data_IF_386996663308
#
_entry.id   IF_386996663308
#
_cell.length_a   1.000
_cell.length_b   1.000
_cell.length_c   1.000
_cell.angle_alpha   90.00
_cell.angle_beta   90.00
_cell.angle_gamma   90.00
#
_symmetry.space_group_name_H-M   'P 1'
#
loop_
_entity.id
_entity.type
_entity.pdbx_description
1 polymer ?
#
# COMPACT_ATOMS: atom_id res chain seq x y z
N UNK A 1 27.33 21.60 -2.71
CA UNK A 1 26.01 22.15 -3.18
C UNK A 1 25.60 21.35 -4.21
N UNK A 2 26.01 21.07 -5.18
CA UNK A 2 25.28 20.21 -6.49
C UNK A 2 25.10 18.87 -5.81
N UNK A 3 26.01 18.06 -5.40
CA UNK A 3 25.88 16.90 -5.00
C UNK A 3 25.01 16.44 -4.12
N UNK A 4 24.13 17.63 -3.79
CA UNK A 4 23.12 17.13 -2.51
C UNK A 4 21.92 17.52 -3.26
N UNK A 5 21.67 18.28 -4.23
CA UNK A 5 20.49 18.52 -5.23
C UNK A 5 20.29 17.50 -5.71
N UNK A 6 21.59 16.80 -6.12
CA UNK A 6 21.61 15.50 -7.31
C UNK A 6 20.56 14.37 -6.43
N UNK A 7 21.44 13.99 -5.54
CA UNK A 7 21.15 13.14 -4.54
C UNK A 7 19.74 12.78 -3.47
N UNK A 8 18.77 14.49 -3.53
CA UNK A 8 17.90 14.65 -3.29
C UNK A 8 16.35 14.00 -4.24
N UNK A 9 16.67 14.73 -5.45
CA UNK A 9 16.14 14.29 -6.88
C UNK A 9 16.28 12.98 -6.60
N UNK A 10 17.19 12.69 -6.66
CA UNK A 10 17.12 10.94 -7.64
C UNK A 10 16.55 10.02 -6.17
N UNK A 11 16.58 10.08 -4.97
CA UNK A 11 16.04 9.61 -3.60
C UNK A 11 14.74 9.97 -4.26
N UNK A 12 13.82 10.80 -4.43
CA UNK A 12 12.66 11.05 -4.71
C UNK A 12 12.26 10.46 -5.71
N UNK A 13 12.98 10.36 -6.75
CA UNK A 13 12.20 9.85 -8.35
C UNK A 13 12.37 7.86 -7.75
N UNK A 14 13.47 7.58 -6.79
CA UNK A 14 13.12 6.07 -6.47
C UNK A 14 12.36 5.89 -5.60
N UNK A 15 11.54 6.82 -4.64
CA UNK A 15 10.76 6.79 -4.19
C UNK A 15 9.30 6.93 -4.65
N UNK A 16 9.32 7.34 -5.53
CA UNK A 16 8.18 7.81 -7.21
C UNK A 16 7.64 5.90 -7.05
N UNK A 17 8.81 5.64 -7.87
CA UNK A 17 9.08 4.18 -8.60
C UNK A 17 9.29 3.15 -7.64
N UNK A 18 8.97 3.40 -6.17
CA UNK A 18 9.48 1.96 -5.54
C UNK A 18 8.37 0.73 -5.33
N UNK A 19 6.82 1.62 -5.99
CA UNK A 19 5.60 0.70 -5.92
C UNK A 19 5.60 -0.54 -6.98
N UNK A 20 6.66 0.32 -8.30
CA UNK A 20 6.70 -0.50 -9.36
C UNK A 20 7.35 -2.05 -8.74
N UNK A 21 7.65 -2.59 -8.13
CA UNK A 21 7.94 -4.00 -8.10
C UNK A 21 6.87 -4.71 -7.42
N UNK A 22 6.12 -3.78 -6.51
CA UNK A 22 4.16 -4.73 -6.19
C UNK A 22 3.64 -4.28 -7.53
N UNK A 23 3.42 -3.74 -8.45
CA UNK A 23 2.47 -3.73 -9.31
C UNK A 23 3.02 -4.90 -10.49
N UNK A 24 4.30 -5.38 -10.58
CA UNK A 24 4.86 -6.73 -10.96
C UNK A 24 3.75 -7.90 -10.19
N UNK A 25 3.74 -7.90 -9.26
CA UNK A 25 3.46 -9.05 -8.12
C UNK A 25 1.87 -8.89 -8.83
N UNK A 26 1.02 -8.03 -8.64
CA UNK A 26 -0.23 -7.42 -8.84
C UNK A 26 -0.95 -7.88 -10.30
N UNK A 27 0.11 -7.61 -11.34
CA UNK A 27 0.02 -8.11 -12.88
C UNK A 27 0.38 -9.43 -13.08
N UNK A 28 1.56 -10.43 -12.35
CA UNK A 28 1.46 -11.62 -12.02
C UNK A 28 0.23 -12.64 -11.37
N UNK A 29 -0.16 -11.52 -10.38
CA UNK A 29 -1.58 -12.36 -9.92
C UNK A 29 -2.91 -12.00 -10.91
N UNK A 30 -2.53 -11.35 -11.70
CA UNK A 30 -4.16 -10.78 -11.89
C UNK A 30 -5.25 -10.07 -11.31
N UNK A 31 -4.30 -9.30 -10.56
CA UNK A 31 -5.23 -8.02 -9.43
C UNK A 31 -5.22 -6.98 -10.11
N UNK A 32 -6.64 -6.97 -10.83
CA UNK A 32 -7.18 -5.69 -11.71
C UNK A 32 -7.02 -4.59 -11.44
N UNK A 33 -8.01 -4.68 -9.62
CA UNK A 33 -8.09 -3.42 -9.49
C UNK A 33 -7.16 -2.52 -8.58
N UNK A 34 -6.24 -3.39 -7.91
CA UNK A 34 -4.91 -3.21 -7.50
C UNK A 34 -3.72 -3.01 -8.36
N UNK A 35 -4.19 -3.45 -9.53
CA UNK A 35 -2.96 -2.47 -10.78
C UNK A 35 -3.15 -1.63 -11.70
N UNK A 36 -4.73 -0.93 -10.89
CA UNK A 36 -5.06 0.24 -11.64
C UNK A 36 -4.75 1.58 -10.70
N UNK A 37 -4.80 0.67 -9.40
CA UNK A 37 -4.58 1.80 -8.36
C UNK A 37 -3.10 1.84 -8.24
N UNK A 38 -2.17 0.96 -8.37
CA UNK A 38 -0.70 1.08 -8.60
C UNK A 38 -0.17 1.48 -9.91
N UNK A 39 -0.79 1.57 -11.18
CA UNK A 39 -0.47 2.46 -12.39
C UNK A 39 -0.83 3.84 -11.98
N UNK A 40 -2.27 4.22 -11.43
CA UNK A 40 -2.87 5.59 -11.08
C UNK A 40 -1.65 5.99 -10.66
N UNK A 41 -1.34 5.35 -9.58
CA UNK A 41 -0.26 6.32 -8.56
C UNK A 41 1.11 6.68 -9.70
N UNK A 42 2.06 5.65 -10.19
CA UNK A 42 2.81 6.18 -11.15
C UNK A 42 2.74 7.37 -11.90
N UNK A 43 1.36 7.05 -12.49
CA UNK A 43 0.79 8.56 -13.02
C UNK A 43 1.15 10.08 -12.75
N UNK A 44 0.28 9.67 -11.54
CA UNK A 44 -0.06 10.62 -10.73
C UNK A 44 1.39 11.11 -10.37
N UNK A 45 2.66 10.22 -9.88
CA UNK A 45 3.97 10.35 -9.62
C UNK A 45 4.71 11.69 -10.72
N UNK A 46 3.75 10.97 -11.90
CA UNK A 46 5.16 11.29 -13.37
C UNK A 46 4.29 12.70 -13.22
N UNK A 47 3.48 13.19 -12.88
CA UNK A 47 2.34 14.93 -13.38
C UNK A 47 2.46 15.59 -11.91
N UNK A 48 3.12 14.79 -10.90
CA UNK A 48 3.99 15.57 -9.57
C UNK A 48 5.00 16.18 -10.12
N UNK A 49 5.94 15.32 -10.50
CA UNK A 49 7.83 16.12 -10.51
C UNK A 49 7.30 16.93 -12.00
N UNK A 50 6.14 16.31 -12.81
CA UNK A 50 6.37 17.61 -14.27
C UNK A 50 5.40 18.60 -13.47
N UNK A 51 4.62 18.96 -12.80
CA UNK A 51 4.13 19.66 -12.16
C UNK A 51 5.12 20.74 -11.40
N UNK A 52 6.35 20.08 -10.43
CA UNK A 52 7.31 20.85 -9.96
C UNK A 52 8.72 21.64 -10.63
N UNK A 53 8.50 20.68 -11.77
CA UNK A 53 9.30 21.70 -12.98
C UNK A 53 8.72 22.49 -13.66
N UNK A 54 7.36 23.14 -13.84
CA UNK A 54 6.82 24.18 -14.51
C UNK A 54 7.38 25.46 -13.40
N UNK A 55 7.37 26.26 -13.89
CA UNK A 55 8.17 27.90 -13.69
C UNK A 55 6.31 28.25 -12.60
N UNK A 56 5.24 27.47 -13.12
CA UNK A 56 4.36 28.12 -12.37
C UNK A 56 4.01 27.17 -10.97
N UNK A 57 4.98 25.95 -10.97
CA UNK A 57 4.71 24.86 -9.77
C UNK A 57 3.31 24.38 -10.28
N UNK A 58 2.14 24.21 -11.43
CA UNK A 58 1.04 23.19 -11.96
C UNK A 58 1.20 22.65 -12.98
N UNK A 59 0.68 21.79 -12.88
CA UNK A 59 0.25 20.90 -14.48
C UNK A 59 -1.20 20.88 -14.87
N UNK A 60 -1.97 21.97 -14.36
CA UNK A 60 -3.67 21.29 -14.01
C UNK A 60 -3.66 21.60 -12.20
N UNK A 61 -3.62 20.88 -11.75
CA UNK A 61 -3.87 21.15 -10.02
C UNK A 61 -2.14 21.24 -9.78
N UNK A 62 -2.05 22.02 -8.51
CA UNK A 62 -0.80 22.17 -7.77
C UNK A 62 -0.27 21.18 -7.35
N UNK A 63 1.31 21.54 -7.28
CA UNK A 63 2.22 20.34 -6.90
C UNK A 63 1.70 19.89 -4.81
N UNK A 64 0.82 20.71 -4.64
CA UNK A 64 -0.28 20.22 -3.03
C UNK A 64 -1.08 19.36 -3.22
N UNK A 65 -1.48 19.54 -4.64
CA UNK A 65 -3.05 18.81 -4.69
C UNK A 65 -2.53 17.54 -5.41
N UNK A 66 -1.35 17.29 -6.27
CA UNK A 66 -0.39 16.21 -6.85
C UNK A 66 -0.14 15.14 -5.80
N UNK A 67 0.55 15.88 -4.66
CA UNK A 67 0.90 15.40 -3.72
C UNK A 67 0.42 14.49 -2.59
N UNK A 68 -1.20 15.43 -2.50
CA UNK A 68 -2.02 15.01 -1.58
C UNK A 68 -2.86 13.49 -2.40
N UNK A 69 -3.00 13.36 -4.00
CA UNK A 69 -3.32 12.47 -4.35
C UNK A 69 -2.25 11.01 -4.29
N UNK A 70 -1.21 11.58 -4.31
CA UNK A 70 -0.22 10.34 -4.21
C UNK A 70 -0.52 9.89 -2.47
N UNK A 71 -0.49 10.32 -1.78
CA UNK A 71 -0.81 9.76 -0.27
C UNK A 71 -2.22 9.18 -0.37
N UNK A 72 -3.28 9.80 -0.95
CA UNK A 72 -4.38 8.85 -1.07
C UNK A 72 -4.36 6.88 -1.41
N UNK A 73 -3.40 7.55 -2.61
CA UNK A 73 -3.07 6.00 -3.27
C UNK A 73 -1.86 5.20 -2.70
N UNK A 74 -1.06 6.01 -1.60
CA UNK A 74 -0.39 4.94 -1.06
C UNK A 74 -1.07 4.42 0.44
N UNK A 75 -2.14 5.00 0.79
CA UNK A 75 -3.14 4.70 1.91
C UNK A 75 -4.03 3.34 1.40
N UNK A 76 -4.36 4.28 0.05
CA UNK A 76 -5.41 2.89 -0.48
C UNK A 76 -3.99 1.85 -1.02
N UNK A 77 -3.58 1.68 -1.46
CA UNK A 77 -2.69 0.56 -1.62
C UNK A 77 -2.55 -0.30 -0.41
N UNK A 78 -2.31 0.34 0.49
CA UNK A 78 -1.65 0.07 2.11
C UNK A 78 -3.37 -1.05 2.40
N UNK A 79 -4.50 -0.35 2.38
CA UNK A 79 -5.91 -0.65 3.18
C UNK A 79 -6.04 -2.29 1.79
N UNK A 80 -5.96 -1.96 0.54
CA UNK A 80 -5.90 -3.33 -0.41
C UNK A 80 -5.27 -4.48 -0.10
N UNK A 81 -4.17 -4.22 -0.07
CA UNK A 81 -3.13 -5.23 1.33
C UNK A 81 -3.81 -5.67 2.28
N UNK A 82 -3.91 -4.96 3.14
CA UNK A 82 -5.01 -5.58 4.66
C UNK A 82 -6.13 -5.90 3.95
N UNK A 83 -6.94 -5.98 3.10
CA UNK A 83 -7.60 -6.86 2.48
C UNK A 83 -7.55 -7.84 1.94
N UNK A 84 -6.47 -8.43 1.15
CA UNK A 84 -5.94 -9.44 1.10
C UNK A 84 -5.29 -10.41 2.00
N UNK A 85 -4.82 -9.53 3.03
CA UNK A 85 -4.61 -10.39 4.06
C UNK A 85 -5.41 -10.83 5.39
N UNK A 86 -6.74 -9.83 5.32
CA UNK A 86 -8.04 -10.81 5.62
C UNK A 86 -8.22 -12.27 5.43
N UNK A 87 -7.87 -12.32 4.24
CA UNK A 87 -8.24 -13.85 3.43
C UNK A 87 -9.61 -14.23 3.28
N UNK A 88 -10.60 -13.65 3.04
CA UNK A 88 -12.00 -13.68 3.48
C UNK A 88 -12.27 -14.80 2.61
N UNK A 89 -13.10 -15.56 2.74
CA UNK A 89 -13.42 -16.80 1.90
C UNK A 89 -14.53 -15.96 0.47
N UNK A 90 -15.46 -14.87 1.37
CA UNK A 90 -16.50 -14.43 0.20
C UNK A 90 -15.87 -13.42 -0.67
N UNK A 91 -15.99 -13.49 -1.71
CA UNK A 91 -15.36 -12.62 -3.33
C UNK A 91 -15.97 -11.41 -3.20
N UNK A 92 -17.80 -11.56 -2.69
CA UNK A 92 -17.92 -9.88 -3.12
C UNK A 92 -17.75 -9.36 -1.70
N UNK A 93 -17.52 -9.69 -0.56
CA UNK A 93 -17.05 -8.88 0.66
C UNK A 93 -15.81 -8.54 -0.08
N UNK A 94 -15.10 -9.27 -0.49
CA UNK A 94 -13.69 -8.61 -0.60
C UNK A 94 -13.86 -7.66 -1.80
N UNK A 95 -14.66 -7.78 -2.75
CA UNK A 95 -14.72 -6.60 -3.47
C UNK A 95 -15.13 -5.89 -2.87
N UNK A 96 -16.47 -5.37 -2.09
CA UNK A 96 -16.92 -4.51 -1.74
C UNK A 96 -16.06 -3.71 -0.60
N UNK A 97 -15.11 -4.36 0.36
CA UNK A 97 -14.09 -3.72 1.27
C UNK A 97 -13.00 -3.04 0.23
N UNK A 98 -12.32 -3.93 -1.16
CA UNK A 98 -11.84 -2.95 -1.66
C UNK A 98 -12.04 -1.55 -2.31
N UNK A 99 -13.58 -1.19 -2.92
CA UNK A 99 -13.94 -0.13 -3.35
C UNK A 99 -14.05 0.56 -1.78
N UNK A 100 -14.74 0.18 -0.97
CA UNK A 100 -14.94 0.99 0.39
C UNK A 100 -13.70 1.71 1.27
N UNK A 101 -12.94 0.86 0.84
CA UNK A 101 -11.23 0.80 1.18
C UNK A 101 -11.08 2.53 0.14
N UNK A 102 -10.69 2.00 -0.80
CA UNK A 102 -10.50 3.38 -1.82
C UNK A 102 -11.46 4.52 -1.85
N UNK A 103 -12.57 4.30 -1.61
CA UNK A 103 -13.72 5.56 -1.01
C UNK A 103 -13.20 6.06 0.29
N UNK A 104 -13.22 5.60 1.34
CA UNK A 104 -12.35 5.94 2.41
C UNK A 104 -11.42 6.68 2.28
N UNK A 105 -10.00 5.96 2.04
CA UNK A 105 -9.02 6.64 1.57
C UNK A 105 -9.18 8.15 1.12
N UNK A 106 -10.46 7.93 -0.02
CA UNK A 106 -10.55 9.77 -0.20
C UNK A 106 -11.43 10.54 0.82
N UNK A 107 -11.95 10.20 1.20
CA UNK A 107 -12.87 10.86 2.37
C UNK A 107 -12.07 11.43 3.45
N UNK A 108 -10.86 10.27 3.87
CA UNK A 108 -10.12 10.41 5.46
C UNK A 108 -9.14 11.69 4.72
N UNK A 109 -8.76 11.65 3.56
CA UNK A 109 -7.49 12.59 3.08
C UNK A 109 -8.16 13.99 3.33
N UNK A 110 -9.52 14.30 2.47
CA UNK A 110 -10.20 15.58 2.43
C UNK A 110 -9.82 15.39 4.12
N UNK A 111 -10.48 14.82 4.63
CA UNK A 111 -10.78 15.42 6.40
C UNK A 111 -9.36 15.81 6.88
N UNK A 112 -8.31 15.33 6.74
CA UNK A 112 -6.49 15.47 6.91
C UNK A 112 -6.01 16.42 6.61
N UNK A 113 -7.10 16.54 5.42
CA UNK A 113 -5.60 18.07 4.66
C UNK A 113 -4.51 17.66 4.40
N UNK A 114 -4.11 18.89 3.98
CA UNK A 114 -2.50 18.88 3.30
C UNK A 114 -1.58 18.11 4.69
N UNK A 115 -1.07 18.88 5.50
CA UNK A 115 -0.51 18.58 6.32
C UNK A 115 -0.41 17.80 8.26
N UNK A 116 -1.77 17.00 7.59
CA UNK A 116 -2.16 16.24 9.04
C UNK A 116 -2.21 14.90 8.27
N UNK A 117 -2.33 13.82 9.23
CA UNK A 117 -2.41 12.31 8.81
C UNK A 117 -2.93 11.54 9.63
N UNK A 118 -3.70 12.22 10.55
CA UNK A 118 -4.40 11.56 11.92
C UNK A 118 -5.18 10.23 11.52
N UNK A 119 -6.41 10.97 10.69
CA UNK A 119 -7.58 10.23 10.31
C UNK A 119 -6.85 9.20 9.28
N UNK A 120 -5.54 9.20 8.34
CA UNK A 120 -5.60 8.58 7.57
C UNK A 120 -4.45 7.05 8.25
N UNK A 121 -3.80 7.67 8.92
CA UNK A 121 -2.72 6.69 10.43
C UNK A 121 -4.01 5.97 11.18
N UNK A 122 -5.26 6.37 11.38
CA UNK A 122 -6.27 5.56 12.05
C UNK A 122 -7.12 4.33 11.22
N UNK A 123 -7.40 5.23 10.01
CA UNK A 123 -7.96 3.71 8.75
C UNK A 123 -6.97 2.97 8.58
N UNK A 124 -5.55 3.30 8.45
CA UNK A 124 -4.29 1.88 8.57
C UNK A 124 -4.46 1.05 9.92
N UNK A 125 -4.79 1.60 10.68
CA UNK A 125 -4.08 1.50 12.05
C UNK A 125 -5.73 0.14 12.31
N UNK A 126 -6.96 0.72 12.35
CA UNK A 126 -7.95 0.41 12.54
C UNK A 126 -7.83 -1.45 11.12
N UNK A 127 -7.42 -1.05 10.07
CA UNK A 127 -7.20 -2.38 9.36
C UNK A 127 -6.22 -3.20 9.42
N UNK A 128 -4.83 -2.87 9.98
CA UNK A 128 -4.04 -3.82 10.65
C UNK A 128 -4.47 -4.40 11.37
N UNK A 129 -5.14 -4.07 12.83
CA UNK A 129 -5.71 -4.61 13.78
C UNK A 129 -7.24 -5.36 13.29
N UNK A 130 -7.45 -4.90 12.38
CA UNK A 130 -8.57 -6.20 11.84
C UNK A 130 -7.98 -7.32 11.70
N UNK A 131 -6.99 -7.32 10.32
CA UNK A 131 -5.68 -8.50 9.91
C UNK A 131 -5.54 -9.19 11.21
N UNK A 132 -4.98 -8.66 12.12
CA UNK A 132 -4.28 -9.03 13.26
C UNK A 132 -5.33 -10.00 14.25
N UNK A 133 -6.27 -9.38 14.38
CA UNK A 133 -7.74 -10.07 15.14
C UNK A 133 -8.18 -11.15 14.42
N UNK A 134 -8.56 -10.91 12.89
CA UNK A 134 -8.49 -12.48 11.96
C UNK A 134 -7.38 -13.31 12.32
N UNK A 135 -6.81 -13.04 12.42
CA UNK A 135 -5.81 -14.65 12.14
C UNK A 135 -5.20 -14.58 13.31
N UNK A 136 -5.35 -14.13 14.37
CA UNK A 136 -4.53 -14.77 15.56
C UNK A 136 -5.79 -15.14 16.44
N UNK A 137 -6.79 -14.20 16.62
CA UNK A 137 -7.78 -15.03 17.20
C UNK A 137 -9.31 -15.54 16.82
N UNK A 138 -9.17 -15.19 15.51
CA UNK A 138 -10.75 -16.18 14.31
C UNK A 138 -10.25 -16.87 13.25
N UNK A 139 -8.75 -17.52 13.62
CA UNK A 139 -8.72 -18.51 12.44
C UNK A 139 -9.76 -19.54 11.78
N UNK A 140 -9.82 -19.30 10.52
CA UNK A 140 -10.88 -20.10 9.69
C UNK A 140 -10.38 -21.30 9.23
N UNK A 141 -11.04 -22.31 9.46
CA UNK A 141 -10.25 -23.43 8.50
C UNK A 141 -9.93 -23.64 7.30
N UNK A 142 -10.80 -22.60 6.16
CA UNK A 142 -10.42 -22.06 5.01
C UNK A 142 -9.54 -20.62 4.76
N UNK A 143 -8.85 -20.38 5.82
CA UNK A 143 -7.76 -19.25 5.52
C UNK A 143 -6.70 -20.10 4.72
N UNK A 144 -6.01 -19.00 3.87
CA UNK A 144 -5.04 -19.43 3.22
C UNK A 144 -3.39 -18.76 3.97
N UNK A 145 -2.86 -19.80 4.06
CA UNK A 145 -1.26 -19.99 4.85
C UNK A 145 -1.08 -18.41 4.05
N UNK A 146 -0.33 -17.69 5.25
CA UNK A 146 0.56 -16.59 4.52
C UNK A 146 2.34 -17.01 4.76
N UNK A 147 2.71 -16.44 3.75
CA UNK A 147 4.47 -16.87 3.61
C UNK A 147 5.45 -15.87 4.50
N UNK A 148 5.18 -16.96 5.37
CA UNK A 148 6.00 -16.25 7.09
C UNK A 148 6.98 -15.44 6.99
N UNK A 149 7.82 -15.72 6.38
CA UNK A 149 9.65 -15.15 6.13
C UNK A 149 8.87 -13.71 5.31
N UNK A 150 8.18 -13.48 4.10
CA UNK A 150 7.88 -12.27 3.63
C UNK A 150 7.14 -11.13 4.28
N UNK A 151 6.05 -11.94 5.02
CA UNK A 151 5.58 -11.07 6.09
C UNK A 151 6.43 -10.61 7.19
N UNK A 152 7.44 -11.37 7.44
CA UNK A 152 8.46 -10.92 8.96
C UNK A 152 8.96 -9.77 8.03
N UNK A 153 9.52 -9.84 6.81
CA UNK A 153 10.31 -9.17 5.90
C UNK A 153 9.47 -7.37 5.92
N UNK A 154 8.50 -7.73 5.47
CA UNK A 154 7.40 -6.88 5.85
C UNK A 154 7.06 -5.85 7.00
N UNK A 155 7.27 -6.59 7.82
CA UNK A 155 6.83 -6.12 9.43
C UNK A 155 7.98 -5.47 10.12
N UNK A 156 9.20 -5.93 9.69
CA UNK A 156 10.47 -5.05 9.88
C UNK A 156 10.34 -3.79 8.90
N UNK A 157 10.71 -4.25 7.82
CA UNK A 157 10.15 -2.50 7.53
C UNK A 157 9.29 -1.79 7.66
N UNK A 158 7.88 -2.36 8.06
CA UNK A 158 6.81 -1.45 8.37
C UNK A 158 7.26 -0.54 9.70
N UNK A 159 7.96 -1.23 10.64
CA UNK A 159 8.55 -1.30 12.18
C UNK A 159 9.84 -0.06 11.57
N UNK A 160 10.49 0.12 10.78
CA UNK A 160 11.22 1.02 10.03
C UNK A 160 10.71 2.31 9.66
N UNK A 161 9.84 1.85 8.72
CA UNK A 161 9.01 3.08 8.41
C UNK A 161 8.39 4.04 9.62
N UNK A 162 7.65 2.98 10.74
CA UNK A 162 6.93 3.85 12.04
C UNK A 162 7.99 4.49 12.86
N UNK A 163 9.22 3.57 13.09
CA UNK A 163 10.59 4.27 13.96
C UNK A 163 11.06 5.33 13.27
N UNK A 164 11.39 5.59 11.62
CA UNK A 164 11.79 7.03 10.98
C UNK A 164 10.32 8.28 11.17
N UNK A 165 9.28 7.62 11.46
CA UNK A 165 8.01 8.99 11.32
C UNK A 165 8.09 9.54 12.73
N UNK A 166 8.18 8.30 13.71
CA UNK A 166 8.28 8.90 15.03
C UNK A 166 9.37 9.97 15.35
N UNK A 167 10.76 9.16 14.82
CA UNK A 167 12.02 9.95 15.02
C UNK A 167 12.89 10.99 14.38
N UNK A 168 11.87 10.80 13.06
CA UNK A 168 12.28 12.38 12.21
C UNK A 168 12.61 13.73 13.03
N UNK A 169 11.83 14.26 13.53
CA UNK A 169 11.71 15.85 14.23
C UNK A 169 13.31 15.80 14.84
N UNK A 170 13.79 14.42 15.42
CA UNK A 170 15.25 14.72 16.13
C UNK A 170 16.34 13.91 15.04
N UNK A 171 16.18 14.15 14.12
CA UNK A 171 17.18 13.10 13.17
C UNK A 171 17.91 14.92 12.47
N UNK A 172 19.61 14.93 12.31
CA UNK A 172 19.83 15.67 11.34
C UNK A 172 19.98 15.48 10.53
N UNK A 173 19.04 15.47 9.88
CA UNK A 173 18.80 15.20 8.28
C UNK A 173 18.15 15.67 7.65
N UNK A 174 18.33 16.63 6.20
CA UNK A 174 17.50 17.21 5.97
C UNK A 174 16.08 16.33 5.49
N UNK A 175 14.73 17.17 5.88
CA UNK A 175 13.71 16.37 5.91
C UNK A 175 12.98 15.70 4.49
N UNK A 176 13.33 16.47 3.35
CA UNK A 176 13.38 15.83 2.16
C UNK A 176 13.94 14.37 1.90
N UNK A 177 14.97 14.18 2.22
CA UNK A 177 15.61 12.77 2.33
C UNK A 177 15.39 11.67 2.96
N UNK A 178 15.04 12.24 4.53
CA UNK A 178 14.60 11.05 5.39
C UNK A 178 12.94 10.96 4.70
N UNK A 179 11.90 11.91 4.15
CA UNK A 179 10.70 11.82 3.53
C UNK A 179 10.91 10.25 2.36
N UNK A 180 11.81 10.78 1.67
CA UNK A 180 12.77 10.11 0.08
C UNK A 180 12.69 8.45 0.87
N UNK A 181 13.50 8.41 1.52
CA UNK A 181 13.62 6.89 2.62
C UNK A 181 12.72 6.31 2.99
N UNK A 182 11.99 7.09 3.27
CA UNK A 182 10.75 6.48 4.25
C UNK A 182 9.85 5.74 2.82
N UNK A 183 9.76 6.57 1.85
CA UNK A 183 9.30 6.15 1.19
C UNK A 183 9.43 4.92 -0.01
N UNK A 184 10.66 4.69 -0.08
CA UNK A 184 11.50 3.76 -0.54
C UNK A 184 11.34 2.13 0.18
N UNK A 185 11.61 2.98 1.73
CA UNK A 185 11.21 1.36 2.45
C UNK A 185 9.77 1.10 2.42
N UNK A 186 8.73 2.09 2.14
CA UNK A 186 7.32 1.86 2.09
C UNK A 186 6.92 1.00 0.82
N UNK A 187 7.89 1.34 -0.08
CA UNK A 187 7.29 0.73 -1.38
C UNK A 187 8.39 -0.80 -1.64
N UNK A 188 9.41 -1.32 -0.40
CA UNK A 188 9.43 -2.26 -0.15
C UNK A 188 9.06 -3.36 0.90
N UNK A 189 8.31 -2.61 1.89
CA UNK A 189 7.18 -3.22 2.20
C UNK A 189 6.28 -3.18 1.61
N UNK A 190 5.61 -2.44 0.80
CA UNK A 190 4.58 -3.31 -0.66
C UNK A 190 4.94 -4.31 -1.26
N UNK A 191 5.78 -4.36 -1.89
CA UNK A 191 6.68 -5.44 -2.57
C UNK A 191 6.49 -7.24 -1.43
N UNK A 192 7.43 -6.65 -0.78
CA UNK A 192 7.27 -8.10 0.76
C UNK A 192 5.81 -8.35 1.04
N UNK A 193 4.95 -7.51 1.25
CA UNK A 193 3.45 -7.68 1.36
C UNK A 193 2.51 -8.49 0.66
N UNK A 194 2.98 -7.51 -0.59
CA UNK A 194 2.21 -8.53 -1.84
C UNK A 194 2.64 -9.84 -2.56
N UNK A 195 3.90 -10.16 -2.20
CA UNK A 195 4.80 -11.12 -2.15
C UNK A 195 4.02 -12.20 -0.77
N UNK A 196 3.65 -11.83 0.33
CA UNK A 196 3.45 -12.82 1.31
C UNK A 196 1.69 -12.96 1.08
N UNK A 197 0.98 -12.44 0.55
CA UNK A 197 -0.11 -12.38 -0.24
C UNK A 197 -0.15 -13.70 -0.92
N UNK A 198 -0.88 -15.10 -1.34
CA UNK A 198 -1.17 -16.08 -1.72
C UNK A 198 -1.46 -15.90 -3.04
N UNK A 199 -1.52 -16.51 -4.34
CA UNK A 199 -2.04 -16.15 -5.32
C UNK A 199 -3.06 -16.75 -5.32
N UNK A 200 -3.92 -16.25 -6.35
CA UNK A 200 -5.25 -16.70 -6.54
C UNK A 200 -5.12 -17.94 -6.97
N UNK A 201 -4.55 -18.45 -7.61
CA UNK A 201 -4.65 -19.75 -8.15
C UNK A 201 -4.81 -21.03 -6.71
N UNK A 202 -4.37 -20.31 -6.08
CA UNK A 202 -3.53 -21.47 -4.94
C UNK A 202 -5.17 -21.62 -4.15
N UNK A 203 -6.14 -20.30 -4.09
CA UNK A 203 -7.15 -19.80 -3.92
C UNK A 203 -8.22 -20.44 -4.20
N UNK A 204 -8.36 -20.29 -5.69
CA UNK A 204 -9.25 -21.48 -6.67
C UNK A 204 -9.29 -23.01 -6.43
N UNK A 205 -7.84 -23.54 -6.65
CA UNK A 205 -7.37 -24.38 -6.22
C UNK A 205 -8.43 -25.12 -4.92
N UNK A 206 -7.88 -24.51 -4.06
CA UNK A 206 -8.31 -24.64 -2.54
C UNK A 206 -10.24 -24.91 -2.01
N UNK A 207 -10.59 -23.76 -3.06
CA UNK A 207 -11.71 -23.29 -3.07
C UNK A 207 -12.28 -24.99 -4.09
N UNK A 208 -12.18 -25.17 -4.99
CA UNK A 208 -12.53 -26.18 -5.78
C UNK A 208 -12.54 -27.80 -5.41
N UNK A 209 -11.12 -27.88 -4.64
CA UNK A 209 -10.97 -29.24 -3.84
C UNK A 209 -11.58 -28.93 -2.05
N UNK A 210 -12.44 -27.69 -2.07
CA UNK A 210 -13.87 -27.83 -1.02
C UNK A 210 -14.62 -28.05 -0.83
N UNK A 211 -15.41 -27.48 -2.65
CA UNK A 211 -16.64 -27.58 -3.24
C UNK A 211 -16.76 -29.17 -3.73
N UNK A 212 -16.06 -29.85 -3.57
CA UNK A 212 -15.79 -31.60 -4.36
C UNK A 212 -15.85 -32.29 -2.81
N UNK A 213 -16.16 -31.70 -1.91
CA UNK A 213 -16.79 -32.43 -0.88
C UNK A 213 -18.00 -32.29 0.05
N UNK A 214 -18.71 -31.52 -0.92
CA UNK A 214 -20.22 -31.19 -0.31
C UNK A 214 -21.41 -32.05 -0.99
N UNK A 215 -20.78 -32.80 -2.13
CA UNK A 215 -21.59 -33.37 -2.84
C UNK A 215 -22.16 -35.03 -2.74
N UNK A 216 -20.94 -35.55 -1.40
CA UNK A 216 -21.01 -36.91 -1.75
C UNK A 216 -20.82 -37.21 0.03
N UNK A 217 -22.06 -36.87 0.69
CA UNK A 217 -22.54 -38.28 1.74
C UNK A 217 -23.46 -37.55 1.79
N UNK A 218 -24.53 -38.30 1.35
CA UNK A 218 -26.21 -39.27 1.86
C UNK A 218 -27.48 -37.89 2.78
#
# INVERSE_FOLDING_TARGET
>A
MASMVTTGFVLKLAADLSVIPSIYIMQRNKRHFELFIGLLHVFVAVCFNCAQLTTTNELFLTVVQWHAMLEVLYVSFLYLLCVHLLALPYENVNITLRYLGFALAWIVKVKDGQFRHTHSLLLVAVAFSAVVLRRLVVPGARMLPLHRTEAMVAALLAAFCTAVFFLHPSLPIAPTNIESLFYICLGGFFFAGWKSVPPPELASKKFDDCDIVFSEYN
#
